data_IF_261175440285
#
_entry.id   IF_261175440285
#
_cell.length_a   1.000
_cell.length_b   1.000
_cell.length_c   1.000
_cell.angle_alpha   90.00
_cell.angle_beta   90.00
_cell.angle_gamma   90.00
#
_symmetry.space_group_name_H-M   'P 1'
#
loop_
_entity.id
_entity.type
_entity.pdbx_description
1 polymer ?
#
# COMPACT_ATOMS: atom_id res chain seq x y z
N UNK A 1 29.15 -24.55 -9.89
CA UNK A 1 30.00 -23.81 -9.03
C UNK A 1 28.85 -21.75 -9.09
N UNK A 2 28.38 -21.84 -7.79
CA UNK A 2 27.70 -20.61 -8.28
C UNK A 2 28.38 -20.28 -6.58
N UNK A 3 29.11 -18.60 -7.12
CA UNK A 3 30.09 -17.44 -6.29
C UNK A 3 28.45 -17.34 -5.24
N UNK A 4 29.02 -17.49 -4.36
CA UNK A 4 28.07 -16.58 -2.99
C UNK A 4 28.71 -15.06 -3.13
N UNK A 5 28.44 -13.98 -3.40
CA UNK A 5 28.52 -13.05 -3.38
C UNK A 5 28.66 -12.31 -2.00
N UNK A 6 29.59 -12.49 -1.39
CA UNK A 6 30.18 -11.72 0.23
C UNK A 6 29.75 -10.27 0.31
N UNK A 7 29.60 -9.61 1.62
CA UNK A 7 28.88 -8.20 1.97
C UNK A 7 30.14 -6.87 1.24
N UNK A 8 30.27 -6.79 0.16
CA UNK A 8 30.59 -5.15 0.23
C UNK A 8 30.22 -4.83 -1.59
N UNK A 9 28.73 -4.83 -1.37
CA UNK A 9 28.47 -4.33 -2.78
C UNK A 9 28.41 -2.29 -2.24
N UNK A 10 28.63 -2.00 -3.36
CA UNK A 10 29.20 -0.77 -3.59
C UNK A 10 27.59 0.00 -3.59
N UNK A 11 26.88 0.58 -3.21
CA UNK A 11 25.67 1.18 -3.55
C UNK A 11 24.89 1.35 -4.99
N UNK A 12 24.29 0.08 -5.33
CA UNK A 12 23.73 0.57 -6.52
C UNK A 12 23.05 1.87 -6.82
N UNK A 13 23.87 2.32 -7.80
CA UNK A 13 23.06 3.62 -8.43
C UNK A 13 22.13 3.59 -8.61
N UNK A 14 20.82 4.65 -9.31
CA UNK A 14 19.20 4.47 -9.23
C UNK A 14 19.20 4.14 -10.68
N UNK A 15 20.55 4.72 -11.81
CA UNK A 15 20.59 4.10 -12.90
C UNK A 15 20.34 2.72 -13.31
N UNK A 16 21.62 1.45 -12.69
CA UNK A 16 22.08 0.62 -12.29
C UNK A 16 20.84 -0.19 -12.13
N UNK A 17 19.99 -0.21 -11.04
CA UNK A 17 19.48 -0.76 -10.11
C UNK A 17 17.75 -0.92 -11.11
N UNK A 18 17.66 0.35 -11.64
CA UNK A 18 16.66 0.30 -13.15
C UNK A 18 16.67 -0.15 -14.28
N UNK A 19 17.80 -0.41 -14.38
CA UNK A 19 18.45 -0.73 -16.14
C UNK A 19 17.95 -2.46 -15.82
N UNK A 20 17.76 -3.09 -14.91
CA UNK A 20 17.11 -4.59 -15.32
C UNK A 20 15.12 -4.69 -15.75
N UNK A 21 14.80 -2.99 -15.28
CA UNK A 21 13.26 -3.29 -16.07
C UNK A 21 13.19 -2.32 -17.28
N UNK A 22 14.26 -1.67 -17.31
CA UNK A 22 14.63 -0.71 -18.44
C UNK A 22 14.60 -1.30 -19.62
N UNK A 23 15.98 -2.45 -19.79
CA UNK A 23 16.00 -3.01 -20.78
C UNK A 23 14.98 -4.52 -21.52
N UNK A 24 13.68 -4.65 -20.87
CA UNK A 24 12.67 -5.14 -21.25
C UNK A 24 11.30 -4.27 -20.54
N UNK A 25 10.95 -3.21 -20.84
CA UNK A 25 9.64 -2.09 -20.35
C UNK A 25 8.30 -3.21 -20.30
N UNK A 26 8.14 -3.79 -21.64
CA UNK A 26 7.23 -4.55 -21.86
C UNK A 26 6.72 -5.73 -21.38
N UNK A 27 8.12 -6.16 -20.49
CA UNK A 27 7.51 -7.37 -19.62
C UNK A 27 8.01 -7.14 -17.99
N UNK A 28 8.28 -5.80 -18.03
CA UNK A 28 8.53 -5.03 -16.26
C UNK A 28 7.27 -4.67 -15.70
N UNK A 29 7.33 -4.73 -14.43
CA UNK A 29 6.02 -3.89 -13.77
C UNK A 29 6.62 -2.97 -12.72
N UNK A 30 6.03 -2.08 -12.54
CA UNK A 30 6.13 -1.07 -11.61
C UNK A 30 5.11 -0.75 -10.82
N UNK A 31 5.61 -0.93 -9.37
CA UNK A 31 4.31 -0.99 -8.44
C UNK A 31 4.92 0.03 -7.50
N UNK A 32 3.81 1.18 -6.88
CA UNK A 32 4.24 2.32 -6.19
C UNK A 32 3.30 2.67 -5.08
N UNK A 33 3.72 2.57 -3.94
CA UNK A 33 2.88 3.28 -2.94
C UNK A 33 2.39 4.47 -3.16
N UNK A 34 1.18 4.89 -2.10
CA UNK A 34 0.74 5.73 -2.46
C UNK A 34 0.87 6.91 -1.45
N UNK A 35 0.46 7.22 -0.15
CA UNK A 35 1.22 8.11 0.63
C UNK A 35 2.50 8.08 1.10
N UNK A 36 3.05 9.09 1.65
CA UNK A 36 4.50 8.71 1.40
C UNK A 36 5.78 8.71 0.17
N UNK A 37 4.83 8.40 -0.72
CA UNK A 37 5.99 7.82 -1.80
C UNK A 37 5.34 8.54 -3.40
N UNK A 38 4.11 8.35 -3.54
CA UNK A 38 3.70 9.33 -4.53
C UNK A 38 2.99 10.96 -3.89
N UNK A 39 2.04 10.80 -3.11
CA UNK A 39 1.66 11.72 -2.47
C UNK A 39 2.86 12.48 -0.84
N UNK A 40 2.93 13.29 -0.91
CA UNK A 40 3.34 14.15 0.19
C UNK A 40 2.37 13.43 1.58
N UNK A 41 3.16 12.82 2.91
CA UNK A 41 2.02 12.64 3.52
C UNK A 41 1.79 14.21 4.26
N UNK A 42 0.40 14.13 4.40
CA UNK A 42 -0.59 15.39 4.72
C UNK A 42 -1.26 15.26 6.61
N UNK A 43 -1.54 16.23 7.09
CA UNK A 43 -2.28 16.33 8.33
C UNK A 43 -3.95 15.33 8.15
N UNK A 44 -4.22 15.82 7.02
CA UNK A 44 -5.58 15.35 7.08
C UNK A 44 -5.48 14.39 5.52
N UNK A 45 -6.16 13.02 5.71
CA UNK A 45 -6.03 11.92 5.01
C UNK A 45 -7.12 12.52 3.38
N UNK A 46 -8.08 13.41 3.57
CA UNK A 46 -8.25 13.72 2.18
C UNK A 46 -7.94 15.02 1.48
N UNK A 47 -6.76 15.95 1.95
CA UNK A 47 -6.41 16.44 1.47
C UNK A 47 -4.82 16.00 0.77
N UNK A 48 -4.65 15.07 1.03
CA UNK A 48 -3.65 13.70 -0.21
C UNK A 48 -3.71 14.01 -1.09
N UNK A 49 -3.16 14.34 -2.45
CA UNK A 49 -2.76 14.37 -3.92
C UNK A 49 -1.54 14.07 -4.37
N UNK A 50 -1.48 13.41 -5.35
CA UNK A 50 -0.34 13.25 -6.69
C UNK A 50 -0.16 14.87 -7.37
N UNK A 51 1.36 15.08 -6.87
CA UNK A 51 1.23 16.38 -7.41
C UNK A 51 1.74 15.87 -9.18
N UNK A 52 0.89 17.42 -10.09
CA UNK A 52 0.76 17.03 -11.37
C UNK A 52 1.65 16.29 -12.49
N UNK A 53 2.89 16.93 -12.22
CA UNK A 53 4.11 16.74 -12.33
C UNK A 53 4.48 15.08 -12.57
N UNK A 54 4.36 14.67 -11.14
CA UNK A 54 4.20 13.55 -10.96
C UNK A 54 3.49 12.32 -11.58
N UNK A 55 1.97 12.56 -11.55
CA UNK A 55 1.17 12.44 -12.43
C UNK A 55 1.22 11.70 -13.84
N UNK A 56 2.16 12.98 -14.70
CA UNK A 56 2.73 13.48 -16.22
C UNK A 56 3.35 11.70 -16.37
N UNK A 57 4.25 12.19 -15.23
CA UNK A 57 5.90 10.85 -15.42
C UNK A 57 4.94 9.39 -15.55
N UNK A 58 4.26 8.85 -14.20
CA UNK A 58 3.48 8.20 -13.95
C UNK A 58 2.47 7.40 -15.31
N UNK A 59 1.85 8.81 -15.66
CA UNK A 59 1.39 8.41 -16.88
C UNK A 59 1.86 8.24 -18.07
N UNK A 60 3.32 8.73 -18.56
CA UNK A 60 4.51 8.08 -19.79
C UNK A 60 4.77 6.51 -19.44
N UNK A 61 5.03 6.64 -18.22
CA UNK A 61 5.64 5.47 -17.51
C UNK A 61 4.36 4.01 -17.91
N UNK A 62 3.21 4.33 -17.43
CA UNK A 62 2.11 3.73 -17.91
C UNK A 62 1.82 3.54 -18.86
N UNK A 63 2.28 3.86 -20.06
CA UNK A 63 2.61 3.48 -21.57
C UNK A 63 3.42 2.89 -22.21
N UNK A 64 4.59 2.84 -21.57
CA UNK A 64 5.85 1.85 -21.64
C UNK A 64 6.11 0.18 -21.41
N UNK A 65 5.48 0.41 -19.67
CA UNK A 65 5.84 -0.65 -19.09
C UNK A 65 4.62 -1.68 -19.47
N UNK A 66 4.47 -2.88 -18.67
CA UNK A 66 3.27 -4.17 -19.06
C UNK A 66 2.75 -4.03 -18.05
N UNK A 67 2.82 -3.12 -16.94
CA UNK A 67 2.37 -3.19 -15.82
C UNK A 67 2.72 -2.04 -15.09
N UNK A 68 1.67 -1.04 -14.50
CA UNK A 68 1.78 0.11 -13.68
C UNK A 68 0.71 -0.48 -12.64
N UNK A 69 1.32 -0.34 -11.62
CA UNK A 69 0.21 -0.30 -9.99
C UNK A 69 0.34 0.50 -8.78
N UNK A 70 -0.68 1.12 -8.13
CA UNK A 70 -0.34 1.54 -7.05
C UNK A 70 -1.01 0.73 -6.34
N UNK A 71 0.05 0.59 -4.95
CA UNK A 71 -0.49 -0.21 -3.77
C UNK A 71 -0.52 0.38 -2.52
N UNK A 72 -1.80 0.31 -1.94
CA UNK A 72 -1.80 0.98 -1.07
C UNK A 72 -2.63 0.63 0.42
N UNK A 73 -2.59 1.03 1.59
CA UNK A 73 -3.78 0.49 2.65
C UNK A 73 -4.67 1.56 2.26
N UNK A 74 -4.88 2.48 1.73
CA UNK A 74 -6.60 2.64 0.82
C UNK A 74 -7.58 1.84 0.18
N UNK A 75 -8.89 1.66 0.28
CA UNK A 75 -9.58 1.29 -0.64
C UNK A 75 -9.10 1.58 -2.23
N UNK A 76 -8.83 0.86 -3.02
CA UNK A 76 -8.68 1.03 -4.04
C UNK A 76 -9.42 1.96 -5.09
N UNK A 77 -10.73 2.46 -4.81
CA UNK A 77 -11.06 3.60 -5.50
C UNK A 77 -11.04 4.51 -4.74
N UNK A 78 -10.41 5.10 -3.49
CA UNK A 78 -10.18 6.15 -2.99
C UNK A 78 -8.73 6.50 -3.72
N UNK A 79 -7.44 5.40 -3.66
CA UNK A 79 -6.22 5.31 -4.18
C UNK A 79 -6.72 6.25 -5.57
N UNK A 80 -7.25 5.39 -6.61
CA UNK A 80 -7.59 5.77 -7.91
C UNK A 80 -7.48 7.35 -7.60
N UNK A 81 -8.92 7.56 -7.14
CA UNK A 81 -9.63 9.29 -6.78
C UNK A 81 -8.17 10.06 -7.04
N UNK A 82 -7.79 9.85 -5.61
CA UNK A 82 -6.01 10.39 -5.30
C UNK A 82 -5.06 10.50 -6.46
N UNK A 83 -4.89 9.29 -7.00
CA UNK A 83 -3.96 9.75 -7.98
C UNK A 83 -4.25 9.83 -9.28
N UNK A 84 -5.38 9.98 -9.80
CA UNK A 84 -6.44 10.10 -11.13
C UNK A 84 -5.85 9.70 -12.24
N UNK A 85 -5.56 8.56 -12.40
CA UNK A 85 -5.18 7.80 -13.69
C UNK A 85 -6.00 6.60 -13.40
N UNK A 86 -6.81 6.55 -14.72
CA UNK A 86 -8.09 5.09 -15.11
C UNK A 86 -6.92 4.34 -15.50
N UNK A 87 -5.89 4.35 -16.08
CA UNK A 87 -5.20 3.23 -16.95
C UNK A 87 -3.77 2.57 -16.22
N UNK A 88 -3.73 2.55 -15.13
CA UNK A 88 -3.41 1.61 -14.10
C UNK A 88 -4.23 0.74 -13.22
N UNK A 89 -3.42 -0.09 -12.76
CA UNK A 89 -4.65 -0.60 -11.73
C UNK A 89 -3.91 -0.13 -10.52
N UNK A 90 -4.60 -0.76 -9.29
CA UNK A 90 -4.82 -0.15 -7.67
C UNK A 90 -4.97 -1.51 -7.18
N UNK A 91 -4.18 -1.62 -6.04
CA UNK A 91 -4.20 -2.60 -5.26
C UNK A 91 -4.59 -1.87 -4.15
N UNK A 92 -5.80 -2.24 -3.36
CA UNK A 92 -6.60 -1.17 -2.04
C UNK A 92 -6.63 -2.50 -0.86
N UNK A 93 -6.85 -1.42 0.01
CA UNK A 93 -7.08 -2.22 1.70
C UNK A 93 -5.84 -3.06 2.03
N UNK A 94 -4.62 -2.57 2.04
CA UNK A 94 -3.41 -3.48 1.96
C UNK A 94 -3.39 -4.54 1.62
N UNK A 95 -4.00 -4.85 0.20
CA UNK A 95 -3.68 -5.88 -0.50
C UNK A 95 -5.16 -7.01 -0.60
N UNK A 96 -6.12 -6.33 -0.08
CA UNK A 96 -7.82 -6.98 -0.07
C UNK A 96 -8.37 -7.05 -1.47
N UNK A 97 -7.83 -5.83 -2.29
CA UNK A 97 -8.60 -5.76 -3.38
C UNK A 97 -7.94 -5.32 -4.64
N UNK A 98 -8.00 -5.61 -5.61
CA UNK A 98 -7.29 -5.19 -7.02
C UNK A 98 -8.45 -4.72 -7.82
N UNK A 99 -8.17 -3.44 -7.91
CA UNK A 99 -8.78 -2.71 -9.31
C UNK A 99 -8.01 -2.39 -10.74
N UNK A 100 -8.74 -3.25 -11.46
CA UNK A 100 -7.58 -3.39 -12.79
C UNK A 100 -8.13 -2.28 -13.76
N UNK A 101 -6.85 -2.36 -14.77
CA UNK A 101 -7.08 -0.86 -15.49
C UNK A 101 -8.24 -0.48 -16.12
N UNK A 102 -8.65 0.71 -16.26
CA UNK A 102 -9.86 1.07 -16.96
C UNK A 102 -11.20 0.18 -15.92
N UNK A 103 -10.91 -0.15 -14.75
CA UNK A 103 -11.99 -1.21 -14.09
C UNK A 103 -12.69 -0.05 -13.63
N UNK A 104 -14.06 -0.62 -13.24
CA UNK A 104 -14.89 1.05 -12.08
C UNK A 104 -14.98 -0.26 -10.43
N UNK A 105 -14.73 -1.45 -11.20
CA UNK A 105 -15.31 -2.00 -9.52
C UNK A 105 -14.57 -2.89 -8.96
N UNK A 106 -13.74 -2.88 -8.30
CA UNK A 106 -12.31 -3.53 -7.62
C UNK A 106 -12.99 -5.05 -7.18
N UNK A 107 -11.98 -6.35 -7.39
CA UNK A 107 -12.03 -6.97 -7.46
C UNK A 107 -11.69 -7.62 -5.73
N UNK A 108 -12.44 -7.83 -4.92
CA UNK A 108 -12.36 -8.43 -3.55
C UNK A 108 -11.31 -10.20 -3.46
N UNK A 109 -10.48 -10.08 -2.73
CA UNK A 109 -10.06 -11.23 -2.05
C UNK A 109 -11.05 -12.25 -1.58
N UNK A 110 -11.57 -13.23 -2.15
CA UNK A 110 -12.26 -13.82 -1.77
C UNK A 110 -12.52 -14.30 0.04
N UNK A 111 -11.44 -14.49 0.42
CA UNK A 111 -11.60 -15.00 1.63
C UNK A 111 -11.52 -13.72 2.51
N UNK A 112 -10.79 -12.91 2.11
CA UNK A 112 -11.41 -11.18 2.62
C UNK A 112 -12.41 -10.78 2.46
N UNK A 113 -13.24 -10.77 1.93
CA UNK A 113 -15.00 -10.60 1.12
C UNK A 113 -15.73 -11.42 2.22
N UNK A 114 -15.62 -12.60 2.77
CA UNK A 114 -16.06 -13.30 3.40
C UNK A 114 -15.88 -12.97 4.78
N UNK A 115 -14.73 -12.48 5.46
CA UNK A 115 -14.28 -12.29 6.58
C UNK A 115 -14.67 -11.02 6.94
N UNK A 116 -14.98 -10.25 5.85
CA UNK A 116 -15.50 -8.82 5.89
C UNK A 116 -16.72 -8.84 6.58
N UNK A 117 -17.87 -9.37 6.37
CA UNK A 117 -19.13 -10.00 6.95
C UNK A 117 -19.28 -9.66 8.63
N UNK A 118 -18.20 -10.40 9.19
CA UNK A 118 -18.20 -10.49 10.43
C UNK A 118 -17.26 -9.04 11.36
N UNK A 119 -16.82 -8.58 10.59
CA UNK A 119 -16.40 -6.96 10.59
C UNK A 119 -17.66 -6.09 10.51
N UNK A 120 -18.29 -5.82 9.23
CA UNK A 120 -19.58 -5.17 9.33
C UNK A 120 -20.63 -5.45 10.35
N UNK A 121 -20.97 -6.57 10.56
CA UNK A 121 -21.88 -6.83 11.52
C UNK A 121 -21.23 -6.82 13.00
N UNK A 122 -20.08 -6.51 13.24
CA UNK A 122 -19.35 -6.26 14.52
C UNK A 122 -19.27 -4.94 14.26
N UNK A 123 -19.28 -4.17 13.38
CA UNK A 123 -19.12 -2.59 13.02
C UNK A 123 -20.96 -1.77 13.68
N UNK A 124 -21.72 -2.61 13.09
CA UNK A 124 -23.32 -2.59 13.51
C UNK A 124 -23.71 -2.49 14.65
N UNK A 125 -23.13 -3.70 15.48
CA UNK A 125 -23.58 -3.89 16.61
C UNK A 125 -22.94 -3.20 17.90
N UNK A 126 -21.66 -1.96 17.13
CA UNK A 126 -21.13 -1.05 18.13
C UNK A 126 -20.96 0.20 17.74
N UNK A 127 -21.46 0.41 16.99
CA UNK A 127 -21.93 2.01 16.35
C UNK A 127 -23.38 2.13 18.06
N UNK A 128 -23.17 3.10 18.65
CA UNK A 128 -24.10 3.41 19.69
C UNK A 128 -24.09 4.96 19.73
N UNK A 129 -24.96 5.63 20.53
CA UNK A 129 -25.40 7.21 20.86
C UNK A 129 -24.10 7.59 21.71
N UNK A 130 -23.54 6.89 22.05
CA UNK A 130 -22.40 7.67 23.13
C UNK A 130 -21.27 7.76 22.21
N UNK A 131 -21.26 7.31 20.93
CA UNK A 131 -20.29 7.40 20.36
C UNK A 131 -20.37 8.49 19.21
N UNK A 132 -21.70 8.86 18.64
CA UNK A 132 -22.14 9.97 18.24
C UNK A 132 -21.79 10.91 19.30
N UNK A 133 -22.58 11.31 20.06
CA UNK A 133 -22.35 12.11 21.00
C UNK A 133 -20.98 12.72 21.47
N UNK A 134 -19.65 11.66 21.21
CA UNK A 134 -18.63 12.14 21.35
C UNK A 134 -17.77 12.37 19.85
N UNK A 135 -18.64 12.65 18.71
CA UNK A 135 -18.05 12.55 17.32
C UNK A 135 -16.80 11.73 16.74
N UNK A 136 -17.09 10.46 17.70
CA UNK A 136 -16.18 9.49 17.26
C UNK A 136 -17.16 9.02 15.63
N UNK A 137 -15.83 9.14 14.49
CA UNK A 137 -16.60 8.90 13.25
C UNK A 137 -16.10 7.73 12.65
N UNK A 138 -17.09 6.41 12.42
CA UNK A 138 -17.16 5.49 12.25
C UNK A 138 -17.15 5.35 10.29
N UNK A 139 -16.11 5.20 9.99
CA UNK A 139 -15.61 4.74 8.55
C UNK A 139 -16.18 3.23 7.84
N UNK A 140 -17.16 2.80 6.69
CA UNK A 140 -16.96 1.85 6.33
C UNK A 140 -16.02 1.58 5.31
N UNK A 141 -14.91 0.36 5.21
CA UNK A 141 -13.95 -0.14 4.35
C UNK A 141 -14.60 -1.53 3.39
N UNK A 142 -15.50 -1.35 4.07
CA UNK A 142 -16.35 -2.64 3.09
C UNK A 142 -15.93 -3.79 4.41
N UNK A 143 -14.61 -4.51 3.91
CA UNK A 143 -14.27 -5.51 5.22
C UNK A 143 -13.55 -5.12 6.00
N UNK A 144 -13.10 -3.22 6.28
CA UNK A 144 -12.30 -2.92 7.56
C UNK A 144 -13.10 -1.98 7.92
N UNK A 145 -13.29 -1.87 9.11
CA UNK A 145 -14.27 -0.64 9.82
C UNK A 145 -13.21 -0.04 10.82
N UNK A 146 -13.22 1.41 10.66
CA UNK A 146 -12.60 2.75 10.97
C UNK A 146 -13.35 3.25 12.33
N UNK A 147 -12.90 3.93 12.95
CA UNK A 147 -13.06 4.58 14.33
C UNK A 147 -12.13 5.67 14.39
N UNK A 148 -12.98 6.98 14.00
CA UNK A 148 -11.72 8.12 14.12
C UNK A 148 -12.39 9.08 15.10
N UNK A 149 -11.39 9.70 15.99
CA UNK A 149 -11.49 10.27 17.14
C UNK A 149 -10.78 11.75 17.04
N UNK A 150 -9.99 12.31 15.79
CA UNK A 150 -9.33 13.01 15.57
C UNK A 150 -10.30 14.08 14.99
N UNK A 151 -10.00 15.56 15.94
CA UNK A 151 -11.51 16.69 16.33
C UNK A 151 -12.21 16.47 17.29
N UNK A 152 -12.54 15.34 17.45
CA UNK A 152 -13.62 14.84 18.35
C UNK A 152 -13.32 16.29 19.58
N UNK A 153 -14.68 16.69 20.07
CA UNK A 153 -14.65 17.53 21.49
C UNK A 153 -13.63 17.49 22.49
N UNK A 154 -13.99 15.60 23.16
CA UNK A 154 -13.09 15.47 23.73
C UNK A 154 -12.41 14.15 23.26
N UNK A 155 -10.94 14.54 22.35
CA UNK A 155 -10.31 13.19 22.30
C UNK A 155 -10.32 12.01 23.22
N UNK A 156 -9.90 12.68 24.51
CA UNK A 156 -9.22 11.88 25.62
C UNK A 156 -10.95 10.51 25.99
N UNK A 157 -12.02 11.14 25.76
CA UNK A 157 -13.56 10.18 26.41
C UNK A 157 -13.41 9.40 24.74
N UNK A 158 -13.70 10.55 23.52
CA UNK A 158 -13.57 9.68 22.74
C UNK A 158 -12.62 8.31 22.35
N UNK A 159 -11.18 8.58 23.13
CA UNK A 159 -10.18 7.37 22.90
C UNK A 159 -10.71 6.18 23.88
N UNK A 160 -11.21 6.83 24.85
CA UNK A 160 -11.65 5.84 25.99
C UNK A 160 -12.50 4.49 25.15
N UNK A 161 -13.99 5.46 24.92
CA UNK A 161 -14.91 4.47 23.75
C UNK A 161 -14.00 3.91 22.82
N UNK A 162 -13.57 4.24 22.23
CA UNK A 162 -12.46 3.20 21.21
C UNK A 162 -11.48 2.18 21.34
N UNK A 163 -11.25 2.17 22.33
CA UNK A 163 -10.60 1.32 23.48
C UNK A 163 -11.47 0.07 23.97
N UNK A 164 -12.77 0.35 24.48
CA UNK A 164 -13.73 -0.31 24.54
C UNK A 164 -14.20 -1.54 23.30
N UNK A 165 -14.58 -0.74 21.93
CA UNK A 165 -14.30 -0.77 20.66
C UNK A 165 -13.26 -1.93 20.52
N UNK A 166 -12.13 -1.71 21.02
CA UNK A 166 -10.94 -2.66 20.04
C UNK A 166 -11.34 -4.00 21.15
N UNK A 167 -11.13 -3.53 22.39
CA UNK A 167 -11.09 -5.11 23.52
C UNK A 167 -12.79 -5.82 22.77
N UNK A 168 -13.89 -5.27 23.10
CA UNK A 168 -14.73 -6.24 21.87
C UNK A 168 -14.75 -6.96 20.85
N UNK A 169 -13.55 -6.20 20.37
CA UNK A 169 -13.27 -6.65 18.99
C UNK A 169 -12.36 -7.77 18.77
N UNK A 170 -11.50 -7.98 19.73
CA UNK A 170 -10.63 -8.60 20.15
C UNK A 170 -11.33 -10.07 20.95
N UNK A 171 -12.04 -9.64 21.94
CA UNK A 171 -12.91 -10.67 22.15
C UNK A 171 -14.07 -11.63 21.52
N UNK A 172 -14.58 -11.49 20.27
CA UNK A 172 -15.12 -11.27 19.12
C UNK A 172 -13.93 -12.05 18.26
N UNK A 173 -12.91 -12.02 18.55
CA UNK A 173 -11.97 -12.97 17.43
C UNK A 173 -11.41 -11.57 16.20
N UNK A 174 -11.82 -10.87 16.16
CA UNK A 174 -11.40 -9.87 15.32
C UNK A 174 -9.68 -9.24 15.39
N UNK A 175 -9.20 -8.67 14.59
CA UNK A 175 -8.23 -8.24 14.57
C UNK A 175 -8.22 -6.38 15.16
N UNK A 176 -7.30 -5.98 16.06
CA UNK A 176 -7.21 -4.78 15.84
C UNK A 176 -5.73 -4.08 15.28
N UNK A 177 -5.92 -2.79 14.61
CA UNK A 177 -4.98 -2.10 14.63
C UNK A 177 -5.20 -0.44 14.69
N UNK A 178 -4.11 0.30 15.30
CA UNK A 178 -3.76 1.13 15.73
C UNK A 178 -2.91 1.98 15.09
N UNK A 179 -3.89 2.97 14.54
CA UNK A 179 -3.29 3.96 13.26
C UNK A 179 -3.06 5.76 14.34
N UNK A 180 -2.91 6.75 13.74
CA UNK A 180 -2.59 7.77 14.28
C UNK A 180 -4.23 8.61 14.91
N UNK A 181 -4.58 8.12 15.81
CA UNK A 181 -6.00 8.99 16.29
C UNK A 181 -7.38 7.89 15.61
N UNK A 182 -7.05 6.60 14.91
CA UNK A 182 -7.66 5.63 14.18
C UNK A 182 -7.72 4.56 14.76
N UNK A 183 -8.46 4.00 15.23
CA UNK A 183 -8.70 2.25 15.38
C UNK A 183 -9.42 1.65 13.91
N UNK A 184 -9.06 0.58 13.22
CA UNK A 184 -9.06 -0.08 11.94
C UNK A 184 -9.50 -1.67 13.15
N UNK A 185 -10.94 -2.69 12.61
CA UNK A 185 -11.41 -3.48 13.43
C UNK A 185 -10.81 -4.31 12.46
N UNK A 186 -10.00 -5.12 11.77
CA UNK A 186 -9.83 -6.48 10.34
C UNK A 186 -10.49 -7.36 10.80
N UNK A 187 -10.77 -8.48 9.71
CA UNK A 187 -10.78 -9.63 9.57
C UNK A 187 -9.47 -10.24 10.32
N UNK A 188 -9.63 -11.38 10.50
CA UNK A 188 -8.60 -12.51 11.05
C UNK A 188 -7.78 -13.09 9.83
N UNK A 189 -8.31 -12.56 8.31
CA UNK A 189 -7.66 -12.90 7.22
C UNK A 189 -6.48 -12.21 6.86
N UNK A 190 -5.41 -12.62 7.35
CA UNK A 190 -4.37 -11.75 6.69
C UNK A 190 -4.50 -11.37 5.34
N UNK A 191 -4.39 -10.07 5.08
CA UNK A 191 -4.04 -9.48 3.82
C UNK A 191 -3.08 -8.14 4.13
N UNK A 192 -2.03 -8.07 3.26
CA UNK A 192 -0.55 -7.37 3.38
C UNK A 192 0.12 -7.42 2.00
N UNK A 193 -0.07 -6.24 1.80
CA UNK A 193 0.32 -5.46 0.73
C UNK A 193 1.50 -6.29 -0.31
N UNK A 194 1.87 -7.35 0.57
CA UNK A 194 2.73 -8.62 -0.58
C UNK A 194 1.50 -9.68 -0.76
N UNK A 195 1.21 -10.24 -0.23
CA UNK A 195 -0.31 -11.10 -0.41
C UNK A 195 -0.83 -9.82 -1.84
N UNK A 196 -1.33 -8.90 -1.64
CA UNK A 196 -1.92 -8.08 -3.16
C UNK A 196 -0.98 -7.91 -4.62
N UNK A 197 0.21 -7.56 -4.08
CA UNK A 197 1.14 -7.62 -5.12
C UNK A 197 1.63 -8.84 -5.82
N UNK A 198 1.39 -10.07 -5.07
CA UNK A 198 1.67 -11.49 -5.43
C UNK A 198 0.66 -11.74 -6.52
N UNK A 199 -1.12 -11.44 -5.66
CA UNK A 199 -1.87 -11.96 -6.66
C UNK A 199 -1.74 -11.40 -7.69
N UNK A 200 -1.68 -9.76 -7.33
CA UNK A 200 -2.03 -8.96 -8.94
C UNK A 200 -0.71 -9.36 -10.12
N UNK A 201 0.31 -9.82 -9.50
CA UNK A 201 1.38 -10.01 -10.03
C UNK A 201 1.43 -11.65 -10.77
N UNK A 202 0.84 -12.55 -10.49
CA UNK A 202 0.05 -13.95 -10.98
C UNK A 202 -0.16 -13.92 -12.13
N UNK A 203 -1.18 -12.89 -12.66
CA UNK A 203 -1.57 -12.88 -13.77
C UNK A 203 -1.30 -12.07 -15.09
N UNK A 204 -0.17 -11.27 -14.39
CA UNK A 204 0.65 -10.61 -15.32
C UNK A 204 1.53 -11.26 -16.20
N UNK A 205 1.80 -11.09 -17.15
CA UNK A 205 3.24 -11.48 -18.10
C UNK A 205 4.75 -10.96 -17.98
N UNK A 206 4.92 -10.78 -16.97
CA UNK A 206 6.13 -9.69 -16.47
C UNK A 206 7.35 -10.88 -15.85
N UNK A 207 8.62 -10.50 -16.10
CA UNK A 207 10.00 -10.95 -15.95
C UNK A 207 10.49 -9.86 -14.97
N UNK A 208 10.06 -8.83 -14.64
CA UNK A 208 10.78 -7.78 -13.49
C UNK A 208 10.25 -7.44 -13.06
N UNK A 209 10.55 -6.61 -11.90
CA UNK A 209 9.10 -5.67 -10.92
C UNK A 209 10.45 -4.64 -10.11
N UNK A 210 9.85 -3.63 -10.18
CA UNK A 210 10.12 -2.26 -8.93
C UNK A 210 8.95 -1.92 -7.97
N UNK A 211 9.46 -2.29 -6.93
CA UNK A 211 8.12 -1.99 -5.54
C UNK A 211 9.11 -0.75 -5.13
N UNK A 212 8.06 0.59 -4.75
CA UNK A 212 8.98 1.48 -4.31
C UNK A 212 7.56 2.07 -3.25
N UNK A 213 8.15 2.09 -2.21
CA UNK A 213 6.95 2.31 -0.54
C UNK A 213 8.33 3.20 0.42
N UNK A 214 7.64 3.55 1.52
CA UNK A 214 8.00 4.49 2.64
C UNK A 214 7.77 3.95 4.11
N UNK A 215 6.89 2.97 3.84
CA UNK A 215 6.64 1.99 5.24
C UNK A 215 6.68 0.65 5.52
N UNK A 216 6.61 0.81 6.92
CA UNK A 216 6.35 -0.95 7.30
C UNK A 216 5.67 -1.70 6.35
N UNK A 217 4.03 -0.97 6.19
CA UNK A 217 3.63 -1.92 5.14
C UNK A 217 4.36 -2.34 3.96
N UNK A 218 5.30 -1.80 3.29
CA UNK A 218 5.75 -1.77 2.12
C UNK A 218 7.17 -3.20 2.15
N UNK A 219 7.47 -3.50 3.31
CA UNK A 219 8.09 -4.51 3.64
C UNK A 219 7.46 -5.92 3.46
N UNK A 220 6.56 -5.56 3.60
CA UNK A 220 5.62 -7.17 2.96
C UNK A 220 5.80 -7.25 1.63
N UNK A 221 4.91 -6.26 0.78
CA UNK A 221 5.55 -6.11 -0.43
C UNK A 221 6.96 -6.62 -1.04
N UNK A 222 8.34 -6.15 -0.39
CA UNK A 222 9.45 -6.30 -0.72
C UNK A 222 9.75 -7.65 -0.39
N UNK A 223 8.91 -8.33 0.56
CA UNK A 223 9.09 -9.77 0.81
C UNK A 223 8.52 -10.60 -0.36
N UNK A 224 7.17 -10.03 -0.57
CA UNK A 224 6.26 -10.89 -1.73
C UNK A 224 6.97 -10.87 -3.21
N UNK A 225 7.97 -9.59 -3.55
CA UNK A 225 8.50 -9.40 -4.67
C UNK A 225 9.58 -10.51 -5.05
N UNK A 226 10.67 -10.88 -3.47
CA UNK A 226 11.52 -11.51 -3.52
C UNK A 226 10.81 -13.30 -3.82
N UNK A 227 9.98 -13.18 -3.02
CA UNK A 227 9.47 -14.56 -2.90
C UNK A 227 8.72 -15.18 -4.26
N UNK A 228 8.57 -14.04 -4.93
CA UNK A 228 8.37 -14.57 -6.48
C UNK A 228 9.85 -14.38 -7.25
N UNK A 229 10.54 -14.61 -6.82
CA UNK A 229 11.95 -14.56 -7.44
C UNK A 229 12.23 -16.01 -7.01
N UNK A 230 12.26 -15.92 -5.83
CA UNK A 230 12.96 -17.52 -5.32
C UNK A 230 11.79 -18.49 -5.82
N UNK A 231 10.25 -18.21 -6.15
CA UNK A 231 9.90 -19.54 -6.81
C UNK A 231 9.77 -19.19 -8.27
N UNK A 232 10.93 -18.68 -9.00
CA UNK A 232 11.23 -18.75 -10.16
C UNK A 232 10.01 -17.85 -11.34
N UNK A 233 8.71 -17.44 -10.66
CA UNK A 233 8.01 -16.13 -11.08
C UNK A 233 8.56 -15.20 -11.35
N UNK A 234 9.41 -14.62 -10.96
CA UNK A 234 10.28 -13.13 -11.32
C UNK A 234 11.56 -13.83 -11.53
N UNK A 235 12.01 -12.98 -12.62
CA UNK A 235 13.99 -13.07 -13.14
C UNK A 235 14.29 -12.49 -11.95
N UNK A 236 13.86 -11.38 -11.63
CA UNK A 236 14.38 -10.28 -10.78
C UNK A 236 13.01 -9.23 -10.06
N UNK A 237 13.65 -8.54 -9.43
CA UNK A 237 12.43 -7.78 -8.21
C UNK A 237 14.08 -6.46 -7.65
N UNK A 238 13.50 -5.67 -7.63
CA UNK A 238 14.28 -4.10 -7.13
C UNK A 238 13.16 -3.40 -6.09
N UNK A 239 13.27 -3.27 -4.91
CA UNK A 239 12.86 -3.49 -3.76
C UNK A 239 13.24 -1.66 -3.50
N UNK A 240 12.80 -0.51 -3.76
CA UNK A 240 13.33 0.92 -3.32
C UNK A 240 12.42 1.17 -2.19
N UNK A 241 13.12 1.92 -1.15
CA UNK A 241 12.79 2.70 -0.26
C UNK A 241 12.73 4.04 -0.23
N UNK A 242 12.15 4.64 0.01
CA UNK A 242 11.55 6.11 0.76
C UNK A 242 11.72 7.21 1.73
N UNK A 243 13.02 7.32 1.54
CA UNK A 243 13.82 8.25 3.07
C UNK A 243 12.63 9.71 3.39
N UNK A 244 12.09 9.37 4.13
CA UNK A 244 11.52 10.60 5.78
C UNK A 244 12.26 10.87 6.57
N UNK A 245 11.92 11.68 7.30
CA UNK A 245 11.69 11.58 8.71
C UNK A 245 11.04 10.75 9.58
N UNK A 246 10.03 9.96 9.23
CA UNK A 246 9.77 9.30 9.70
C UNK A 246 9.96 7.52 9.38
N UNK A 247 11.05 7.56 8.22
CA UNK A 247 11.37 5.89 7.82
C UNK A 247 11.19 5.04 8.82
N UNK A 248 10.96 4.11 8.85
CA UNK A 248 11.70 2.76 9.58
C UNK A 248 12.89 2.26 9.49
N UNK A 249 13.21 2.44 10.45
CA UNK A 249 15.08 1.85 10.35
C UNK A 249 14.89 0.21 9.36
N UNK A 250 13.86 -0.61 9.41
CA UNK A 250 13.75 -1.66 8.74
C UNK A 250 13.41 -2.00 7.18
N UNK A 251 13.33 -0.77 6.83
CA UNK A 251 12.82 -0.13 5.58
C UNK A 251 14.19 -0.04 4.55
N UNK A 252 14.95 0.75 5.42
CA UNK A 252 16.29 0.90 4.65
C UNK A 252 16.98 0.05 4.80
N UNK A 253 16.92 -0.71 5.87
CA UNK A 253 18.15 -2.11 5.29
C UNK A 253 17.58 -3.08 4.66
N UNK A 254 16.25 -2.85 4.53
CA UNK A 254 15.74 -4.19 3.55
C UNK A 254 15.36 -3.99 2.12
N UNK A 255 15.39 -2.23 1.56
CA UNK A 255 15.65 -1.66 0.55
C UNK A 255 16.89 -1.99 -0.09
N UNK A 256 16.92 -2.45 -1.61
CA UNK A 256 17.74 -2.40 -2.48
C UNK A 256 18.14 -0.82 -2.99
N UNK A 257 17.60 -0.02 -2.88
CA UNK A 257 18.01 1.40 -3.39
C UNK A 257 17.24 2.20 -2.32
N UNK A 258 17.44 3.56 -1.89
CA UNK A 258 16.70 4.68 -0.93
C UNK A 258 16.80 5.89 -2.24
N UNK A 259 15.67 6.36 -2.51
CA UNK A 259 15.24 7.80 -3.05
C UNK A 259 14.74 8.92 -1.86
N UNK A 260 14.82 10.14 -1.77
CA UNK A 260 14.32 11.15 -0.84
C UNK A 260 13.33 11.34 -1.49
N UNK A 261 11.97 10.96 -0.46
CA UNK A 261 10.63 11.87 -0.39
C UNK A 261 9.90 10.97 -1.62
N UNK A 262 9.16 12.03 -1.86
CA UNK A 262 7.89 11.88 -3.40
C UNK A 262 8.71 12.75 -4.42
N UNK A 263 9.91 13.38 -4.03
CA UNK A 263 10.89 14.29 -5.09
C UNK A 263 11.70 13.28 -6.05
N UNK A 264 12.35 12.56 -4.91
CA UNK A 264 13.17 11.72 -5.29
C UNK A 264 12.44 10.44 -6.02
N UNK A 265 11.16 10.04 -5.86
CA UNK A 265 10.11 9.14 -6.55
C UNK A 265 9.77 9.68 -7.83
N UNK A 266 9.52 10.58 -7.85
CA UNK A 266 9.96 11.93 -9.30
C UNK A 266 10.69 11.21 -10.02
N UNK A 267 11.85 11.81 -9.64
CA UNK A 267 13.11 11.66 -10.29
C UNK A 267 13.34 10.25 -10.86
N UNK A 268 12.74 9.22 -9.94
CA UNK A 268 13.07 7.76 -10.06
C UNK A 268 12.18 7.34 -11.24
N UNK A 269 10.84 8.35 -11.36
CA UNK A 269 10.16 7.89 -12.44
C UNK A 269 10.57 8.90 -13.65
N UNK A 270 11.21 9.82 -13.96
CA UNK A 270 11.71 10.49 -14.62
C UNK A 270 12.82 9.37 -15.37
N UNK A 271 13.42 9.20 -14.87
CA UNK A 271 14.60 7.93 -15.47
C UNK A 271 14.31 6.31 -15.59
N UNK A 272 12.52 6.44 -15.74
CA UNK A 272 12.21 5.25 -16.43
C UNK A 272 11.80 5.40 -17.72
N UNK A 273 11.53 6.85 -18.37
CA UNK A 273 11.36 7.12 -19.22
C UNK A 273 12.85 7.44 -20.55
#
# INVERSE_FOLDING_TARGET
MRGILGPVSAALTLAEALEVVRANPSRSAILLDVDGTLAPIVRHADDAHVPEVTRTHLIAVSRRYALVACVSGRRAATARRMVSIGSIAYVGNHGGEILPPGGTVPEVDPEFARAGERVRAFRDKVLDEELHRLRVRAEDKDQIAAFHWRGAPDEEAAEAAVRRIAERAEAEGLVVHWGRKVLEVRPTVQVDKGRGVRRLLREADVDAAVYVGDDTTDLDAFRGLRALVEEGRLGTAVCVGVRSDETPPELEQEADLLVDGPAGVRSMLEALL
#
